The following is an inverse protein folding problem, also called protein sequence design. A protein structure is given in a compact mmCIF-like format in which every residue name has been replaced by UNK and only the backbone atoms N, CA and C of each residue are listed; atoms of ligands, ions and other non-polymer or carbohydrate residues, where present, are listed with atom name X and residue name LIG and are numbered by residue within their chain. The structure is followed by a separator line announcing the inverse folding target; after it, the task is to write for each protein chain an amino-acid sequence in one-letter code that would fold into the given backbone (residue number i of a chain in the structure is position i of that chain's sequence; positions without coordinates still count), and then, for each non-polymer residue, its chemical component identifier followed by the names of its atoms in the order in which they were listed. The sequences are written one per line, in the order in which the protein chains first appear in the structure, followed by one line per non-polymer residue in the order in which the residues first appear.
data_IF_186838282245
#
_entry.id   IF_186838282245
#
_cell.length_a   1.000
_cell.length_b   1.000
_cell.length_c   1.000
_cell.angle_alpha   90.00
_cell.angle_beta   90.00
_cell.angle_gamma   90.00
#
_symmetry.space_group_name_H-M   'P 1'
#
loop_
_entity.id
_entity.type
_entity.pdbx_description
1 polymer ?
#
# COMPACT_ATOMS: atom_id res chain seq x y z
N UNK A 1 1.73 -64.51 2.45
CA UNK A 1 1.67 -63.08 2.83
C UNK A 1 2.70 -62.26 2.30
N UNK A 2 1.87 -61.45 1.56
CA UNK A 2 2.35 -60.66 0.59
C UNK A 2 2.72 -59.16 1.16
N UNK A 3 3.55 -58.90 1.71
CA UNK A 3 3.99 -57.30 2.19
C UNK A 3 4.30 -56.35 1.18
N UNK A 4 2.95 -56.08 0.45
CA UNK A 4 3.03 -54.77 -0.52
C UNK A 4 3.43 -53.48 0.16
N UNK A 5 4.40 -53.20 0.58
CA UNK A 5 4.99 -51.86 1.12
C UNK A 5 4.99 -50.76 -0.21
N UNK A 6 3.95 -50.01 -0.42
CA UNK A 6 3.83 -48.72 -1.42
C UNK A 6 4.70 -47.63 -0.21
N UNK A 7 5.57 -46.85 -1.40
CA UNK A 7 6.23 -46.08 -0.84
C UNK A 7 5.18 -44.72 -0.68
N UNK A 8 4.68 -44.08 0.52
CA UNK A 8 4.64 -42.73 0.24
C UNK A 8 5.31 -41.85 -0.18
N UNK A 9 4.87 -41.67 -1.77
CA UNK A 9 5.38 -40.41 -3.04
C UNK A 9 4.79 -39.72 -1.87
N UNK A 10 5.01 -38.36 -1.16
CA UNK A 10 5.12 -37.39 -1.06
C UNK A 10 5.01 -36.69 -1.87
N UNK A 11 3.60 -35.74 -1.31
CA UNK A 11 2.96 -35.33 -2.51
C UNK A 11 4.02 -33.56 -2.77
N UNK A 12 4.90 -34.20 -3.68
CA UNK A 12 6.06 -33.13 -4.53
C UNK A 12 4.94 -31.54 -5.41
N UNK A 13 3.80 -31.32 -5.05
CA UNK A 13 2.95 -30.32 -5.52
C UNK A 13 2.76 -29.31 -4.96
N UNK A 14 2.89 -29.60 -3.33
CA UNK A 14 2.46 -28.59 -2.40
C UNK A 14 3.51 -26.79 -2.39
N UNK A 15 3.63 -26.37 -3.95
CA UNK A 15 4.38 -25.19 -4.03
C UNK A 15 3.36 -24.35 -5.41
N UNK A 16 2.91 -22.96 -4.20
CA UNK A 16 2.28 -22.09 -5.41
C UNK A 16 0.83 -21.81 -5.65
N UNK A 17 -0.07 -22.06 -5.07
CA UNK A 17 -1.44 -21.20 -5.25
C UNK A 17 -1.54 -20.03 -3.71
N UNK A 18 -1.56 -18.99 -4.63
CA UNK A 18 -2.08 -18.11 -4.00
C UNK A 18 -3.65 -18.34 -3.06
N UNK A 19 -3.41 -17.81 -1.70
CA UNK A 19 -5.03 -18.38 -1.31
C UNK A 19 -5.55 -17.10 -0.51
N UNK A 20 -6.50 -16.95 0.31
CA UNK A 20 -7.49 -15.74 0.59
C UNK A 20 -6.76 -15.29 1.81
N UNK A 21 -5.74 -16.05 2.68
CA UNK A 21 -4.93 -15.75 3.38
C UNK A 21 -3.58 -14.42 3.39
N UNK A 22 -3.31 -15.30 2.34
CA UNK A 22 -1.83 -14.28 1.45
C UNK A 22 -2.73 -13.09 1.18
N UNK A 23 -4.31 -12.93 0.31
CA UNK A 23 -4.63 -11.32 0.33
C UNK A 23 -5.12 -10.91 1.48
N UNK A 24 -5.58 -11.33 2.32
CA UNK A 24 -6.05 -10.56 3.24
C UNK A 24 -4.76 -9.93 4.32
N UNK A 25 -4.12 -11.24 4.68
CA UNK A 25 -2.64 -10.14 4.95
C UNK A 25 -2.36 -9.02 3.97
N UNK A 26 -2.03 -9.24 2.47
CA UNK A 26 -2.08 -7.90 2.36
C UNK A 26 -2.39 -6.83 2.32
N UNK A 27 -3.77 -6.82 2.48
CA UNK A 27 -5.04 -5.78 2.51
C UNK A 27 -5.02 -5.40 4.27
N UNK A 28 -4.62 -5.99 5.14
CA UNK A 28 -4.29 -5.65 6.66
C UNK A 28 -3.02 -4.95 6.48
N UNK A 29 -1.88 -5.34 5.61
CA UNK A 29 -0.36 -4.29 5.50
C UNK A 29 -0.95 -3.28 4.79
N UNK A 30 -2.03 -3.00 3.77
CA UNK A 30 -2.53 -1.62 3.81
C UNK A 30 -3.33 -0.42 4.69
N UNK A 31 -3.98 -1.81 5.33
CA UNK A 31 -4.82 -0.81 6.50
C UNK A 31 -3.92 -0.02 7.42
N UNK A 32 -2.67 -0.51 7.81
CA UNK A 32 -1.63 0.02 8.51
C UNK A 32 -1.51 1.33 8.27
N UNK A 33 -1.93 2.09 6.83
CA UNK A 33 -1.66 3.37 6.62
C UNK A 33 -2.63 3.92 7.27
N UNK A 34 -3.93 3.95 7.88
CA UNK A 34 -4.60 4.06 9.11
C UNK A 34 -4.10 4.78 10.46
N UNK A 35 -2.81 4.33 10.52
CA UNK A 35 -2.55 4.39 12.02
C UNK A 35 -1.40 5.57 11.58
N UNK A 36 -0.89 5.72 10.70
CA UNK A 36 0.46 6.83 9.95
C UNK A 36 -1.03 8.46 10.21
N UNK A 37 -0.25 8.98 11.37
CA UNK A 37 -0.87 10.60 12.09
C UNK A 37 -0.21 11.36 11.15
N UNK A 38 -0.53 12.12 10.43
CA UNK A 38 -0.10 14.04 9.54
C UNK A 38 -0.08 14.86 11.00
N UNK A 39 0.30 15.72 10.32
CA UNK A 39 0.52 16.88 11.58
C UNK A 39 -0.53 17.54 10.88
N UNK A 40 -1.36 17.60 9.85
CA UNK A 40 -2.84 18.18 9.37
C UNK A 40 -3.45 18.19 10.60
N UNK A 41 -4.68 18.66 10.98
CA UNK A 41 -5.70 18.72 11.36
C UNK A 41 -6.97 18.52 10.36
N UNK A 42 -7.69 17.12 10.86
CA UNK A 42 -9.36 17.47 10.49
C UNK A 42 -10.24 18.64 10.73
N UNK A 43 -10.00 19.21 9.32
CA UNK A 43 -10.71 20.63 9.56
C UNK A 43 -12.08 20.51 10.76
N UNK A 44 -12.02 21.45 11.68
CA UNK A 44 -13.40 21.67 12.69
C UNK A 44 -12.77 20.26 13.77
N UNK A 45 -12.27 19.79 14.22
CA UNK A 45 -11.67 18.88 14.64
C UNK A 45 -9.92 19.10 15.64
N UNK A 46 -10.04 18.66 16.44
CA UNK A 46 -8.97 17.97 16.96
C UNK A 46 -8.09 17.22 17.13
N UNK A 47 -8.54 16.09 16.09
CA UNK A 47 -8.09 15.09 15.65
C UNK A 47 -7.28 14.99 14.16
N UNK A 48 -6.28 14.44 14.18
CA UNK A 48 -4.95 14.49 12.98
C UNK A 48 -5.57 13.92 12.22
N UNK A 49 -5.35 14.19 11.07
CA UNK A 49 -5.54 13.46 9.71
C UNK A 49 -4.62 12.33 9.74
N UNK A 50 -5.21 11.31 9.12
CA UNK A 50 -3.84 10.19 8.74
C UNK A 50 -3.81 10.01 7.40
N UNK A 51 -2.86 9.62 6.82
CA UNK A 51 -2.12 8.96 5.34
C UNK A 51 -3.28 8.59 4.74
N UNK A 52 -4.05 7.24 4.95
CA UNK A 52 -5.16 7.02 4.17
C UNK A 52 -6.43 7.80 3.92
N UNK A 53 -7.05 8.42 5.17
CA UNK A 53 -7.99 9.58 4.94
C UNK A 53 -7.46 10.93 3.84
N UNK A 54 -5.97 11.64 4.44
CA UNK A 54 -5.28 12.30 3.54
C UNK A 54 -5.29 11.53 1.88
N UNK A 55 -4.36 10.42 1.45
CA UNK A 55 -5.09 9.94 0.07
C UNK A 55 -6.05 9.79 -0.67
N UNK A 56 -7.34 9.69 0.33
CA UNK A 56 -8.43 9.40 -0.21
C UNK A 56 -9.11 10.95 -0.34
N UNK A 57 -8.84 11.96 0.22
CA UNK A 57 -8.97 13.16 -0.07
C UNK A 57 -8.45 13.91 -1.14
N UNK A 58 -6.76 13.41 -1.78
CA UNK A 58 -6.09 13.98 -2.40
C UNK A 58 -6.86 13.14 -4.15
N UNK A 59 -7.07 11.83 -3.40
CA UNK A 59 -7.83 11.18 -5.20
C UNK A 59 -8.98 12.60 -5.33
N UNK A 60 -10.05 12.60 -4.50
CA UNK A 60 -10.99 12.94 -4.74
C UNK A 60 -10.80 14.87 -5.43
N UNK A 61 -10.06 15.88 -4.86
CA UNK A 61 -9.23 16.89 -5.24
C UNK A 61 -8.93 16.27 -6.71
N UNK A 62 -7.92 15.59 -7.34
CA UNK A 62 -7.30 15.35 -8.36
C UNK A 62 -8.28 14.94 -9.46
N UNK A 63 -9.28 14.13 -8.91
CA UNK A 63 -10.11 14.05 -9.78
C UNK A 63 -11.08 14.97 -10.44
N UNK A 64 -11.77 16.17 -9.42
CA UNK A 64 -12.65 16.85 -9.23
C UNK A 64 -11.58 18.29 -10.33
N UNK A 65 -10.30 18.28 -9.93
CA UNK A 65 -9.72 19.72 -10.11
C UNK A 65 -9.65 19.32 -11.88
N UNK A 66 -8.90 17.85 -12.23
CA UNK A 66 -9.24 17.58 -13.99
C UNK A 66 -10.70 17.44 -14.47
N UNK A 67 -11.37 17.83 -14.04
CA UNK A 67 -12.86 17.69 -14.88
C UNK A 67 -12.84 18.63 -14.91
N UNK A 68 -13.13 19.59 -13.72
CA UNK A 68 -13.47 21.49 -13.24
C UNK A 68 -12.74 22.23 -14.72
N UNK A 69 -11.57 21.76 -15.29
CA UNK A 69 -10.60 22.32 -15.72
C UNK A 69 -10.07 21.65 -17.18
N UNK A 70 -10.91 20.59 -17.13
CA UNK A 70 -10.94 19.82 -18.72
C UNK A 70 -9.47 19.65 -19.03
N UNK A 71 -8.62 19.16 -17.94
CA UNK A 71 -7.64 19.10 -17.86
C UNK A 71 -6.81 17.45 -18.53
N UNK A 72 -6.37 17.42 -20.11
CA UNK A 72 -5.65 16.25 -20.87
C UNK A 72 -4.67 15.65 -20.02
N UNK A 73 -5.13 14.60 -18.85
CA UNK A 73 -4.75 13.73 -18.03
C UNK A 73 -5.46 12.22 -17.84
N UNK A 74 -5.16 11.37 -17.88
CA UNK A 74 -5.27 10.09 -17.39
C UNK A 74 -5.98 9.75 -16.07
N UNK A 75 -6.84 9.87 -16.10
CA UNK A 75 -7.74 9.50 -14.72
C UNK A 75 -7.53 8.44 -13.93
N UNK A 76 -7.31 7.36 -14.98
CA UNK A 76 -6.90 6.20 -14.32
C UNK A 76 -5.54 6.12 -13.42
N UNK A 77 -4.94 6.27 -14.22
CA UNK A 77 -3.31 6.84 -13.73
C UNK A 77 -3.07 7.39 -12.73
N UNK A 78 -3.73 8.84 -12.33
CA UNK A 78 -4.29 10.17 -11.58
C UNK A 78 -4.81 9.58 -10.32
N UNK A 79 -5.58 8.51 -10.26
CA UNK A 79 -6.36 8.28 -9.57
C UNK A 79 -5.30 7.09 -8.65
N UNK A 80 -4.59 6.06 -9.59
CA UNK A 80 -3.96 5.16 -8.75
C UNK A 80 -2.96 6.37 -8.49
N UNK A 81 -2.01 6.85 -8.54
CA UNK A 81 -0.82 7.66 -8.51
C UNK A 81 -1.27 7.99 -6.73
N UNK A 82 -2.32 8.75 -6.73
CA UNK A 82 -3.18 9.78 -5.82
C UNK A 82 -3.34 8.28 -4.39
N UNK A 83 -4.03 6.85 -4.90
CA UNK A 83 -3.87 6.09 -3.84
C UNK A 83 -2.26 5.74 -3.27
N UNK A 84 -1.69 5.47 -4.29
CA UNK A 84 -0.58 4.53 -3.67
C UNK A 84 0.81 5.47 -3.20
N UNK A 85 0.68 6.72 -2.88
CA UNK A 85 1.86 8.00 -2.99
C UNK A 85 2.12 8.09 -1.74
N UNK A 86 2.00 7.98 -0.61
CA UNK A 86 1.79 7.43 0.72
C UNK A 86 2.02 5.93 0.98
N UNK A 87 2.01 4.74 0.52
CA UNK A 87 2.52 3.83 1.15
C UNK A 87 3.56 3.59 1.37
N UNK A 88 4.49 3.68 1.17
CA UNK A 88 5.81 4.18 1.94
C UNK A 88 5.94 4.46 3.74
N UNK A 89 4.91 5.38 3.93
CA UNK A 89 5.03 5.92 5.08
C UNK A 89 4.44 4.75 6.15
N UNK A 90 4.09 3.59 5.56
CA UNK A 90 3.64 2.57 6.75
C UNK A 90 4.85 2.00 7.56
N UNK A 91 6.24 2.55 7.06
CA UNK A 91 6.77 1.76 7.72
C UNK A 91 7.79 2.93 7.80
N UNK A 92 7.73 4.08 7.16
CA UNK A 92 8.74 5.55 7.34
C UNK A 92 8.50 5.98 8.11
N UNK A 93 7.06 5.96 8.32
CA UNK A 93 6.02 7.45 9.41
C UNK A 93 5.64 8.38 8.43
N UNK A 94 5.04 9.33 8.47
CA UNK A 94 5.13 10.84 8.35
C UNK A 94 6.07 11.48 8.32
N UNK A 95 7.05 12.43 7.14
CA UNK A 95 8.13 12.93 7.48
C UNK A 95 8.12 14.48 7.12
N UNK A 96 7.34 15.23 7.93
CA UNK A 96 6.98 16.54 8.10
C UNK A 96 8.07 17.50 7.19
N UNK A 97 7.52 17.76 6.06
CA UNK A 97 8.36 19.02 5.26
C UNK A 97 9.62 20.14 5.53
N UNK A 98 9.75 20.12 7.00
CA UNK A 98 10.50 20.74 7.04
C UNK A 98 11.45 19.98 8.65
N UNK A 99 11.33 18.67 8.43
CA UNK A 99 12.15 17.97 9.68
C UNK A 99 13.34 17.58 8.94
N UNK A 100 14.45 17.98 9.67
CA UNK A 100 15.61 17.74 9.72
C UNK A 100 16.47 16.34 8.89
N UNK A 101 15.59 15.15 9.58
CA UNK A 101 15.65 13.42 8.83
C UNK A 101 15.22 13.74 7.08
N UNK A 102 14.23 15.38 6.77
CA UNK A 102 13.58 14.77 5.34
C UNK A 102 14.54 14.14 3.72
N UNK A 103 15.92 14.81 4.39
CA UNK A 103 17.08 13.84 2.96
C UNK A 103 16.90 12.78 3.06
N UNK A 104 17.07 11.70 4.29
CA UNK A 104 17.01 10.68 3.69
C UNK A 104 15.12 9.76 3.95
N UNK A 105 14.32 10.50 3.86
CA UNK A 105 12.61 9.73 4.05
C UNK A 105 12.64 9.13 2.75
N UNK A 106 12.81 9.90 1.73
CA UNK A 106 12.45 8.58 0.51
C UNK A 106 13.44 7.57 0.00
N UNK A 107 14.51 7.71 1.00
CA UNK A 107 15.05 6.11 1.38
C UNK A 107 13.92 5.04 1.97
N UNK A 108 13.56 5.64 2.86
CA UNK A 108 12.77 4.50 4.11
C UNK A 108 11.55 4.16 3.27
N UNK A 109 10.70 5.28 2.70
CA UNK A 109 9.91 5.47 1.94
C UNK A 109 9.98 3.80 0.56
N UNK A 110 10.70 4.20 0.00
CA UNK A 110 10.87 3.23 -0.88
C UNK A 110 11.27 1.87 -0.62
N UNK A 111 12.15 1.71 0.87
CA UNK A 111 11.94 0.22 1.33
C UNK A 111 10.74 -0.22 1.83
N UNK A 112 9.60 0.35 2.17
CA UNK A 112 8.47 0.05 2.37
C UNK A 112 7.49 -0.22 1.38
N UNK A 113 7.67 0.37 0.09
CA UNK A 113 7.09 0.17 -1.18
C UNK A 113 7.89 -0.93 -1.75
N UNK A 114 9.09 -1.24 -1.66
CA UNK A 114 9.68 -2.75 -1.82
C UNK A 114 9.18 -3.82 -1.16
N UNK A 115 8.98 -3.92 0.28
CA UNK A 115 8.36 -4.79 1.38
C UNK A 115 7.07 -4.75 0.56
N UNK A 116 5.85 -4.02 0.82
CA UNK A 116 4.71 -4.08 0.27
C UNK A 116 4.82 -4.56 -1.49
N UNK A 117 5.67 -4.64 -2.05
CA UNK A 117 5.31 -5.37 -3.74
C UNK A 117 5.95 -6.58 -3.67
N UNK A 118 6.40 -7.02 -2.56
CA UNK A 118 7.10 -8.75 -2.26
C UNK A 118 6.03 -9.34 -1.93
N UNK A 119 4.90 -9.00 -1.12
CA UNK A 119 3.80 -9.49 0.02
C UNK A 119 3.10 -10.60 -1.40
N UNK A 120 3.20 -11.77 -0.65
CA UNK A 120 2.05 -12.46 -0.77
C UNK A 120 1.04 -12.51 -1.61
N UNK A 121 -0.28 -11.72 -1.31
CA UNK A 121 -1.34 -11.75 -2.06
C UNK A 121 -1.72 -10.03 -2.69
N UNK A 122 -0.55 -9.35 -2.74
CA UNK A 122 -0.37 -8.39 -3.90
C UNK A 122 -0.76 -8.86 -5.03
N UNK A 123 -1.59 -7.78 -5.67
CA UNK A 123 -2.22 -8.25 -6.80
C UNK A 123 -1.76 -6.94 -7.97
N UNK A 124 -1.06 -5.79 -7.53
CA UNK A 124 -1.03 -4.51 -7.93
C UNK A 124 0.62 -5.11 -8.48
N UNK A 125 0.48 -4.73 -9.98
CA UNK A 125 1.87 -4.97 -10.60
C UNK A 125 2.90 -3.55 -10.53
N UNK A 126 2.76 -3.27 -9.65
CA UNK A 126 3.37 -1.83 -9.53
C UNK A 126 2.66 -0.59 -8.61
N UNK A 127 3.49 -0.42 -7.64
CA UNK A 127 2.87 -0.11 -6.14
C UNK A 127 3.97 1.53 -6.24
N UNK A 128 4.85 1.64 -7.36
CA UNK A 128 5.51 2.58 -7.42
C UNK A 128 4.97 3.96 -8.09
#
# INVERSE_FOLDING_TARGET
MSSNTSPLLTDQNAATTIDIEDVTHFLLELDALKRVNRRSYVTNTDRRENSAEHSWHLAMACWSIAELFELDVNHEQLLKMALVHDLGEIDAGDTFLYADTRQDAHIKERDGIARLQSERGNGIADLS
#
